data_IF_382762584734
#
_entry.id   IF_382762584734
#
_cell.length_a   1.000
_cell.length_b   1.000
_cell.length_c   1.000
_cell.angle_alpha   90.00
_cell.angle_beta   90.00
_cell.angle_gamma   90.00
#
_symmetry.space_group_name_H-M   'P 1'
#
loop_
_entity.id
_entity.type
_entity.pdbx_description
1 polymer ?
#
# COMPACT_ATOMS: atom_id res chain seq x y z
N UNK A 1 -7.77 -18.59 7.14
CA UNK A 1 -7.24 -17.39 7.55
C UNK A 1 -7.05 -16.66 6.00
N UNK A 2 -7.47 -15.86 5.89
CA UNK A 2 -7.06 -14.67 4.41
C UNK A 2 -5.88 -14.02 4.84
N UNK A 3 -4.81 -14.13 3.77
CA UNK A 3 -3.92 -13.22 3.40
C UNK A 3 -4.11 -12.76 1.65
N UNK A 4 -4.54 -10.98 1.85
CA UNK A 4 -4.30 -10.05 0.94
C UNK A 4 -2.96 -9.64 0.50
N UNK A 5 -2.66 -10.07 -0.70
CA UNK A 5 -1.07 -9.62 -1.58
C UNK A 5 -1.87 -8.43 -2.77
N UNK A 6 -1.26 -7.58 -2.14
CA UNK A 6 -1.40 -6.48 -3.26
C UNK A 6 -0.18 -5.78 -3.98
N UNK A 7 0.05 -6.25 -5.08
CA UNK A 7 1.17 -5.81 -6.22
C UNK A 7 1.27 -4.80 -7.15
N UNK A 8 1.94 -4.09 -6.93
CA UNK A 8 2.64 -2.87 -8.16
C UNK A 8 2.89 -3.80 -9.52
N UNK A 9 2.12 -4.16 -9.89
CA UNK A 9 3.03 -4.79 -11.34
C UNK A 9 2.89 -3.92 -12.63
N UNK A 10 3.76 -2.54 -12.12
CA UNK A 10 4.34 -1.65 -13.50
C UNK A 10 5.15 -2.27 -13.97
N UNK A 11 5.37 -2.53 -15.60
CA UNK A 11 6.54 -2.82 -16.13
C UNK A 11 8.21 -1.67 -15.75
N UNK A 12 8.13 -0.66 -15.83
CA UNK A 12 8.65 0.18 -15.75
C UNK A 12 9.61 -0.18 -13.64
N UNK A 13 8.84 -0.26 -13.41
CA UNK A 13 9.30 -0.44 -11.64
C UNK A 13 9.87 -1.49 -11.63
N UNK A 14 9.79 -2.65 -12.22
CA UNK A 14 10.03 -3.75 -12.03
C UNK A 14 11.12 -4.23 -12.59
N UNK A 15 11.34 -3.92 -14.13
CA UNK A 15 13.24 -2.86 -15.18
C UNK A 15 13.96 -2.51 -13.78
N UNK A 16 13.89 -1.36 -12.91
CA UNK A 16 14.39 -0.85 -11.67
C UNK A 16 14.87 -1.98 -10.93
N UNK A 17 14.62 -2.68 -11.24
CA UNK A 17 14.87 -3.53 -9.67
C UNK A 17 16.35 -4.67 -10.21
N UNK A 18 17.23 -4.80 -9.54
CA UNK A 18 18.46 -5.26 -9.75
C UNK A 18 18.55 -6.89 -9.85
N UNK A 19 17.27 -7.57 -9.07
CA UNK A 19 16.91 -8.90 -9.18
C UNK A 19 15.32 -9.04 -9.21
N UNK A 20 14.58 -9.07 -9.97
CA UNK A 20 13.39 -9.06 -10.28
C UNK A 20 13.04 -10.39 -9.91
N UNK A 21 13.40 -11.30 -10.37
CA UNK A 21 13.29 -12.91 -10.01
C UNK A 21 13.33 -13.37 -8.82
N UNK A 22 14.15 -12.47 -7.80
CA UNK A 22 14.37 -12.69 -6.68
C UNK A 22 13.43 -12.26 -5.96
N UNK A 23 12.75 -11.12 -6.05
CA UNK A 23 11.58 -10.55 -5.79
C UNK A 23 9.89 -11.47 -5.90
N UNK A 24 10.01 -11.45 -7.14
CA UNK A 24 9.56 -12.93 -7.85
C UNK A 24 9.13 -14.18 -6.53
N UNK A 25 10.25 -14.55 -6.69
CA UNK A 25 10.77 -15.93 -5.88
C UNK A 25 10.15 -15.64 -4.02
N UNK A 26 10.20 -14.55 -3.54
CA UNK A 26 10.43 -14.51 -2.29
C UNK A 26 8.37 -14.20 -2.20
N UNK A 27 7.90 -14.00 -3.08
CA UNK A 27 6.39 -13.84 -3.12
C UNK A 27 6.02 -14.90 -3.20
N UNK A 28 6.24 -15.56 -3.69
CA UNK A 28 5.74 -17.28 -4.12
C UNK A 28 6.14 -18.18 -2.87
N UNK A 29 7.55 -18.03 -2.11
CA UNK A 29 7.61 -18.65 -1.03
C UNK A 29 7.04 -18.30 0.43
N UNK A 30 6.61 -16.86 0.22
CA UNK A 30 5.61 -16.45 1.06
C UNK A 30 4.57 -16.75 1.22
N UNK A 31 3.49 -16.73 -0.40
CA UNK A 31 1.95 -17.05 -0.26
C UNK A 31 1.89 -18.52 0.55
N UNK A 32 3.01 -19.31 -0.72
CA UNK A 32 2.82 -20.47 -0.30
C UNK A 32 2.97 -21.31 1.12
N UNK A 33 4.10 -20.32 1.79
CA UNK A 33 4.35 -20.64 3.19
C UNK A 33 3.13 -20.71 4.02
N UNK A 34 2.29 -19.14 3.96
CA UNK A 34 0.96 -19.08 4.49
C UNK A 34 0.16 -20.51 4.22
N UNK A 35 -0.10 -20.70 2.58
CA UNK A 35 -0.81 -21.79 2.43
C UNK A 35 -0.89 -23.02 3.49
N UNK A 36 0.62 -22.84 3.74
CA UNK A 36 0.75 -24.40 3.85
C UNK A 36 1.18 -24.78 5.44
N UNK A 37 0.76 -22.90 6.41
CA UNK A 37 0.57 -22.92 7.68
C UNK A 37 -0.75 -23.51 8.16
N UNK A 38 -1.76 -23.82 7.46
CA UNK A 38 -3.34 -24.26 7.67
C UNK A 38 -3.74 -24.53 6.81
N UNK A 39 -4.69 -25.72 6.25
CA UNK A 39 -5.78 -25.50 5.58
C UNK A 39 -6.79 -24.90 5.29
N UNK A 40 -7.11 -24.63 6.42
CA UNK A 40 -8.15 -23.59 5.54
C UNK A 40 -7.46 -21.72 5.45
N UNK A 41 -6.43 -21.70 5.27
CA UNK A 41 -5.46 -20.42 4.68
C UNK A 41 -6.16 -19.98 3.12
N UNK A 42 -6.24 -19.32 3.07
CA UNK A 42 -6.26 -19.11 1.43
C UNK A 42 -5.58 -17.63 1.45
N UNK A 43 -5.13 -17.29 0.36
CA UNK A 43 -4.40 -16.76 -0.19
C UNK A 43 -4.98 -15.50 -1.47
N UNK A 44 -5.21 -14.47 -1.55
CA UNK A 44 -5.74 -13.33 -2.18
C UNK A 44 -4.68 -12.34 -3.15
N UNK A 45 -3.98 -13.01 -4.12
CA UNK A 45 -3.33 -11.49 -5.14
C UNK A 45 -4.38 -10.91 -5.81
N UNK A 46 -3.82 -9.26 -5.48
CA UNK A 46 -4.62 -8.90 -5.95
C UNK A 46 -3.97 -7.72 -6.96
N UNK A 47 -4.08 -7.12 -8.14
CA UNK A 47 -3.96 -6.55 -9.01
C UNK A 47 -4.60 -5.98 -10.06
N UNK A 48 -4.69 -4.54 -10.05
CA UNK A 48 -5.56 -3.65 -11.28
C UNK A 48 -7.26 -4.29 -11.28
N UNK A 49 -7.57 -4.19 -9.54
CA UNK A 49 -9.00 -4.71 -9.09
C UNK A 49 -9.15 -6.54 -9.59
N UNK A 50 -8.20 -6.71 -10.37
CA UNK A 50 -8.83 -7.99 -10.45
C UNK A 50 -8.27 -9.29 -8.81
N UNK A 51 -8.69 -9.81 -8.87
CA UNK A 51 -8.44 -11.06 -8.01
C UNK A 51 -8.11 -12.60 -8.08
N UNK A 52 -7.19 -12.82 -7.65
CA UNK A 52 -6.51 -14.60 -8.15
C UNK A 52 -6.52 -15.39 -6.56
N UNK A 53 -7.56 -15.99 -6.24
CA UNK A 53 -7.33 -16.83 -5.36
C UNK A 53 -6.23 -18.39 -5.21
N UNK A 54 -6.05 -18.17 -4.35
CA UNK A 54 -4.80 -19.84 -4.27
C UNK A 54 -5.23 -20.07 -2.68
N UNK A 55 -5.43 -21.48 -2.59
CA UNK A 55 -5.43 -22.42 -1.62
C UNK A 55 -4.90 -23.16 -1.41
N UNK A 56 -5.12 -24.65 -0.37
CA UNK A 56 -4.74 -25.70 -0.19
C UNK A 56 -4.48 -26.36 -1.51
N UNK A 57 -6.19 -26.39 -2.10
CA UNK A 57 -5.92 -27.78 -3.14
C UNK A 57 -5.29 -26.77 -4.37
N UNK A 58 -5.49 -25.59 -4.30
CA UNK A 58 -4.38 -24.92 -5.86
C UNK A 58 -3.47 -23.91 -4.83
N UNK A 59 -2.59 -24.48 -4.39
CA UNK A 59 -0.68 -23.90 -4.73
C UNK A 59 -0.50 -22.86 -5.64
N UNK A 60 0.39 -22.15 -5.27
CA UNK A 60 0.90 -21.24 -6.32
C UNK A 60 2.71 -22.33 -6.58
N UNK A 61 2.94 -23.60 -6.16
CA UNK A 61 3.89 -24.02 -6.11
C UNK A 61 3.16 -25.38 -7.26
N UNK A 62 3.38 -25.34 -8.90
CA UNK A 62 4.25 -26.37 -9.19
C UNK A 62 5.08 -25.48 -10.37
N UNK A 63 6.48 -25.64 -10.29
CA UNK A 63 7.28 -24.65 -10.26
C UNK A 63 7.48 -25.15 -12.11
N UNK A 64 6.87 -26.15 -12.62
CA UNK A 64 6.47 -26.28 -14.23
C UNK A 64 5.34 -25.63 -15.05
N UNK A 65 4.23 -25.28 -13.88
CA UNK A 65 3.12 -23.81 -14.49
C UNK A 65 3.82 -22.63 -14.91
N UNK A 66 4.54 -22.49 -15.82
CA UNK A 66 5.48 -20.69 -16.32
C UNK A 66 3.60 -19.89 -16.38
N UNK A 67 2.65 -20.41 -16.19
CA UNK A 67 1.53 -20.44 -16.62
C UNK A 67 1.13 -19.14 -15.30
N UNK A 68 1.23 -20.30 -14.00
CA UNK A 68 1.31 -19.73 -12.81
C UNK A 68 1.65 -18.43 -12.59
N UNK A 69 2.93 -18.21 -12.43
CA UNK A 69 3.77 -17.18 -12.41
C UNK A 69 3.46 -16.09 -13.60
N UNK A 70 3.45 -16.02 -14.94
CA UNK A 70 2.87 -15.30 -15.89
C UNK A 70 1.34 -14.88 -15.58
N UNK A 71 0.25 -15.68 -14.85
CA UNK A 71 -1.02 -15.41 -14.40
C UNK A 71 -0.47 -14.27 -13.32
N UNK A 72 -0.01 -14.47 -12.17
CA UNK A 72 0.44 -13.77 -10.87
C UNK A 72 1.08 -12.26 -11.37
N UNK A 73 2.23 -12.44 -12.19
CA UNK A 73 2.98 -11.34 -12.87
C UNK A 73 3.15 -10.77 -13.66
N UNK A 74 1.42 -10.72 -14.61
CA UNK A 74 0.91 -10.17 -15.84
C UNK A 74 1.18 -8.69 -15.92
N UNK A 75 2.29 -8.12 -16.16
CA UNK A 75 2.60 -6.34 -15.87
C UNK A 75 1.65 -6.11 -16.95
N UNK A 76 1.45 -5.23 -16.01
CA UNK A 76 0.78 -3.73 -16.95
C UNK A 76 1.30 -2.51 -16.74
N UNK A 77 0.65 -1.20 -17.33
CA UNK A 77 1.17 0.26 -17.56
C UNK A 77 0.17 0.74 -16.66
N UNK A 78 -0.46 0.33 -15.76
CA UNK A 78 -1.67 1.11 -15.37
C UNK A 78 -1.48 1.18 -14.05
N UNK A 79 -1.16 2.42 -13.36
CA UNK A 79 -0.98 2.92 -11.93
C UNK A 79 -2.29 2.80 -11.42
N UNK A 80 -2.35 1.60 -10.22
CA UNK A 80 -3.52 1.52 -9.82
C UNK A 80 -3.50 0.83 -8.17
N UNK A 81 -2.21 1.00 -7.80
CA UNK A 81 -2.04 0.38 -6.49
C UNK A 81 -2.81 1.17 -5.08
N UNK A 82 -3.62 2.72 -5.31
CA UNK A 82 -3.86 2.93 -5.01
C UNK A 82 -5.11 2.91 -4.43
N UNK A 83 -6.24 2.53 -5.42
CA UNK A 83 -7.40 1.99 -5.72
C UNK A 83 -7.44 0.36 -5.44
N UNK A 84 -6.04 -0.53 -5.79
CA UNK A 84 -6.58 -1.57 -4.98
C UNK A 84 -6.76 -2.10 -3.71
N UNK A 85 -5.70 -1.24 -2.74
CA UNK A 85 -5.45 -1.03 -1.59
C UNK A 85 -7.12 -0.78 -0.75
N UNK A 86 -7.63 0.34 -1.70
CA UNK A 86 -9.20 0.51 -1.34
C UNK A 86 -9.70 -0.61 -1.54
N UNK A 87 -9.61 -1.46 -2.76
CA UNK A 87 -10.70 -2.21 -2.63
C UNK A 87 -10.48 -3.77 -2.33
N UNK A 88 -8.97 -3.84 -1.80
CA UNK A 88 -8.79 -5.18 -1.10
C UNK A 88 -9.35 -4.79 0.54
N UNK A 89 -9.38 -3.55 1.33
CA UNK A 89 -9.72 -3.35 2.72
C UNK A 89 -11.35 -3.32 2.41
N UNK A 90 -12.17 -3.06 1.09
CA UNK A 90 -13.99 -3.51 1.45
C UNK A 90 -13.91 -5.13 1.13
N UNK A 91 -13.11 -5.73 0.39
CA UNK A 91 -13.10 -7.47 0.08
C UNK A 91 -12.96 -7.72 1.98
N UNK A 92 -11.70 -7.65 2.53
CA UNK A 92 -11.10 -8.46 4.22
C UNK A 92 -12.15 -7.76 4.71
N UNK A 93 -12.89 -6.63 4.87
CA UNK A 93 -13.89 -6.00 5.93
C UNK A 93 -14.85 -7.18 6.20
N UNK A 94 -15.13 -8.03 5.67
CA UNK A 94 -16.45 -9.51 5.50
C UNK A 94 -15.89 -10.40 6.04
N UNK A 95 -14.40 -10.33 6.50
CA UNK A 95 -13.49 -11.74 7.16
C UNK A 95 -12.78 -11.16 8.59
N UNK A 96 -12.45 -11.62 9.18
CA UNK A 96 -11.89 -11.59 10.62
C UNK A 96 -10.27 -12.13 10.36
N UNK A 97 -9.79 -11.35 11.22
CA UNK A 97 -8.16 -11.81 11.34
C UNK A 97 -7.37 -11.66 9.68
N UNK A 98 -7.19 -10.46 8.83
CA UNK A 98 -6.92 -10.54 7.54
C UNK A 98 -5.72 -10.28 8.01
N UNK A 99 -4.93 -10.92 7.27
CA UNK A 99 -3.36 -10.41 6.59
C UNK A 99 -3.47 -9.33 5.58
N UNK A 100 -2.84 -8.34 5.54
CA UNK A 100 -2.69 -7.72 4.48
C UNK A 100 -1.41 -7.29 3.94
N UNK A 101 -0.54 -7.72 2.91
CA UNK A 101 0.52 -7.00 2.18
C UNK A 101 0.95 -6.32 1.30
N UNK A 102 1.23 -5.04 0.88
CA UNK A 102 1.28 -4.25 0.14
C UNK A 102 2.66 -4.12 -0.27
N UNK A 103 2.89 -4.43 -1.65
CA UNK A 103 4.07 -4.11 -2.28
C UNK A 103 4.09 -2.99 -3.54
N UNK A 104 4.83 -2.04 -3.34
CA UNK A 104 4.80 -1.21 -3.99
C UNK A 104 6.47 -0.81 -4.30
N UNK A 105 6.59 -0.71 -5.78
CA UNK A 105 7.82 -0.66 -6.59
C UNK A 105 7.98 0.82 -6.73
N UNK A 106 6.56 1.48 -7.33
CA UNK A 106 6.23 2.58 -7.93
C UNK A 106 6.64 4.06 -6.70
N UNK A 107 7.44 4.90 -7.44
CA UNK A 107 6.61 6.70 -6.73
C UNK A 107 5.57 6.87 -7.08
N UNK A 108 4.72 7.37 -5.63
CA UNK A 108 3.71 8.02 -5.68
C UNK A 108 3.02 9.17 -7.00
N UNK A 109 2.10 8.90 -7.34
CA UNK A 109 1.91 10.43 -8.15
C UNK A 109 1.06 11.18 -6.85
N UNK A 110 1.32 12.48 -6.96
CA UNK A 110 0.68 13.41 -6.07
C UNK A 110 -1.27 13.66 -6.23
N UNK A 111 -1.57 12.62 -7.41
CA UNK A 111 -2.81 12.71 -7.01
C UNK A 111 -3.82 11.71 -6.58
N UNK A 112 -2.88 10.59 -5.93
CA UNK A 112 -2.95 9.58 -5.60
C UNK A 112 -3.29 9.86 -3.80
N UNK A 113 -2.43 10.61 -3.64
CA UNK A 113 -2.01 11.30 -2.48
C UNK A 113 -3.57 10.68 -1.26
N UNK A 114 -4.34 11.54 -1.79
CA UNK A 114 -5.51 11.76 -1.01
C UNK A 114 -6.50 10.23 -0.89
N UNK A 115 -6.11 9.33 -1.68
CA UNK A 115 -6.37 7.60 -1.87
C UNK A 115 -5.82 7.12 -0.61
N UNK A 116 -4.81 7.04 -0.82
CA UNK A 116 -3.64 7.38 0.17
C UNK A 116 -4.38 7.42 1.53
N UNK A 117 -4.15 8.45 2.16
CA UNK A 117 -5.26 8.92 3.47
C UNK A 117 -6.68 8.37 3.33
N UNK A 118 -7.18 7.88 2.68
CA UNK A 118 -8.63 7.52 2.84
C UNK A 118 -8.30 5.96 2.98
N UNK A 119 -7.41 5.38 2.47
CA UNK A 119 -7.12 4.09 2.55
C UNK A 119 -6.57 3.81 4.00
N UNK A 120 -5.34 4.76 4.75
CA UNK A 120 -4.63 5.08 6.17
C UNK A 120 -6.21 4.97 6.90
N UNK A 121 -6.86 5.69 6.77
CA UNK A 121 -7.96 6.35 7.60
C UNK A 121 -9.18 4.85 8.20
N UNK A 122 -8.94 4.15 6.57
CA UNK A 122 -10.14 3.23 6.89
C UNK A 122 -8.91 1.79 7.59
N UNK A 123 -8.41 1.63 7.52
CA UNK A 123 -6.96 0.58 8.46
C UNK A 123 -6.80 1.09 9.52
N UNK A 124 -6.91 2.20 10.19
CA UNK A 124 -6.51 2.75 11.64
C UNK A 124 -8.30 2.00 12.22
N UNK A 125 -9.06 2.51 11.49
CA UNK A 125 -10.36 2.75 12.23
C UNK A 125 -10.78 0.61 12.66
N UNK A 126 -10.18 -0.11 11.47
CA UNK A 126 -10.56 -1.60 11.71
C UNK A 126 -9.10 -1.96 11.98
N UNK A 127 -8.46 -1.79 12.41
CA UNK A 127 -6.74 -2.33 12.99
C UNK A 127 -6.92 -3.56 13.52
N UNK A 128 -8.03 -3.65 14.61
CA UNK A 128 -8.25 -5.01 15.06
C UNK A 128 -8.38 -5.92 14.46
N UNK A 129 -8.88 -5.89 13.03
CA UNK A 129 -9.26 -6.53 12.31
C UNK A 129 -8.05 -7.03 10.94
N UNK A 130 -7.06 -5.65 10.68
CA UNK A 130 -6.41 -5.83 9.42
C UNK A 130 -4.85 -5.98 10.52
N UNK A 131 -3.93 -6.73 9.72
CA UNK A 131 -2.13 -6.79 9.99
C UNK A 131 -2.20 -6.13 8.43
N UNK A 132 -1.69 -5.04 8.65
CA UNK A 132 -1.02 -4.80 7.47
C UNK A 132 0.41 -4.75 7.14
N UNK A 133 1.23 -4.55 6.55
CA UNK A 133 2.24 -4.68 6.14
C UNK A 133 2.55 -4.28 4.90
N UNK A 134 3.79 -3.32 4.45
CA UNK A 134 3.67 -2.56 3.78
C UNK A 134 5.38 -2.72 3.14
N UNK A 135 5.65 -2.87 2.01
CA UNK A 135 7.14 -3.28 1.55
C UNK A 135 6.95 -2.44 0.52
N UNK A 136 7.71 -1.12 0.46
CA UNK A 136 8.10 -0.04 -0.57
C UNK A 136 9.68 -0.04 -0.88
N UNK A 137 9.72 -0.04 -2.27
CA UNK A 137 11.40 0.45 -2.75
C UNK A 137 11.37 1.74 -2.72
N UNK A 138 10.18 3.01 -3.08
CA UNK A 138 10.65 4.15 -2.65
C UNK A 138 10.19 4.61 -1.16
N UNK A 139 10.67 5.62 -0.63
CA UNK A 139 9.85 6.09 0.86
C UNK A 139 8.78 6.83 0.59
N UNK A 140 7.39 6.31 1.20
CA UNK A 140 6.33 6.75 1.27
C UNK A 140 5.58 6.90 2.40
N UNK A 141 5.58 8.41 2.66
CA UNK A 141 4.46 9.03 4.13
C UNK A 141 3.11 8.17 3.65
N UNK A 142 2.36 8.40 2.69
CA UNK A 142 1.36 8.30 2.47
C UNK A 142 1.04 5.99 3.01
N UNK A 143 1.53 5.82 2.14
CA UNK A 143 1.44 4.21 2.91
C UNK A 143 2.03 3.85 3.76
N UNK A 144 3.19 4.58 4.89
CA UNK A 144 3.73 4.36 5.85
C UNK A 144 2.10 4.25 6.81
N UNK A 145 1.41 5.11 6.89
CA UNK A 145 0.25 5.55 7.91
C UNK A 145 -0.63 4.29 7.53
N UNK A 146 -0.67 3.62 6.45
CA UNK A 146 -1.80 2.45 6.58
C UNK A 146 -1.27 1.26 7.40
N UNK A 147 0.04 1.01 7.49
CA UNK A 147 0.20 -0.38 7.93
C UNK A 147 2.06 -0.39 8.25
N UNK A 148 2.45 -1.36 9.10
CA UNK A 148 3.81 -1.44 9.28
C UNK A 148 4.76 -1.44 7.81
N UNK A 149 5.69 0.04 7.90
CA UNK A 149 6.29 -0.23 6.89
C UNK A 149 7.77 -1.16 6.97
N UNK A 150 8.09 -1.32 5.54
CA UNK A 150 9.48 -2.41 5.67
C UNK A 150 10.27 -1.52 4.52
N UNK A 151 11.46 -1.58 4.39
CA UNK A 151 12.18 -0.79 2.88
C UNK A 151 13.04 -1.87 2.57
N UNK A 152 13.29 -3.40 2.80
CA UNK A 152 14.21 -4.23 2.55
C UNK A 152 12.78 -5.66 2.08
N UNK A 153 13.34 -6.02 0.99
CA UNK A 153 12.69 -7.32 0.12
C UNK A 153 13.45 -8.24 0.43
N UNK A 154 14.20 -8.60 0.85
CA UNK A 154 14.56 -9.80 1.51
C UNK A 154 13.63 -10.90 2.07
N UNK A 155 14.02 -12.10 1.60
CA UNK A 155 13.32 -12.87 2.12
C UNK A 155 13.11 -13.13 3.84
N UNK A 156 14.29 -13.64 4.25
CA UNK A 156 13.77 -12.75 5.91
C UNK A 156 12.62 -12.15 6.77
N UNK A 157 12.96 -10.84 5.79
CA UNK A 157 11.84 -9.65 5.64
C UNK A 157 10.23 -10.16 5.51
N UNK A 158 10.28 -10.67 4.57
CA UNK A 158 8.88 -12.07 4.53
C UNK A 158 8.79 -12.87 5.47
N UNK A 159 9.34 -13.20 5.70
CA UNK A 159 9.47 -14.37 7.02
C UNK A 159 8.36 -13.89 8.62
N UNK A 160 9.72 -12.72 8.25
CA UNK A 160 9.27 -11.47 9.78
C UNK A 160 7.63 -11.25 9.92
N UNK A 161 7.43 -10.79 8.76
CA UNK A 161 5.94 -10.18 8.22
C UNK A 161 5.17 -11.72 9.02
N UNK A 162 5.24 -13.00 7.94
CA UNK A 162 4.40 -13.91 9.09
C UNK A 162 4.38 -14.34 10.20
N UNK A 163 5.35 -14.24 10.96
CA UNK A 163 5.78 -14.32 12.19
C UNK A 163 5.18 -13.20 13.01
N UNK A 164 4.35 -12.23 12.96
CA UNK A 164 3.76 -11.12 13.39
C UNK A 164 4.47 -10.08 13.90
N UNK A 165 6.25 -10.16 13.83
CA UNK A 165 6.62 -8.92 14.14
C UNK A 165 6.75 -7.51 13.49
N UNK A 166 6.74 -6.90 14.58
CA UNK A 166 6.13 -5.34 13.52
C UNK A 166 7.16 -4.71 14.07
N UNK A 167 7.69 -4.09 12.80
CA UNK A 167 9.04 -2.79 12.90
C UNK A 167 8.60 -1.97 13.52
N UNK A 168 9.39 -0.91 13.80
CA UNK A 168 9.40 0.14 14.26
C UNK A 168 8.42 1.03 13.75
N UNK A 169 7.26 1.79 13.83
CA UNK A 169 6.41 3.02 13.04
C UNK A 169 7.29 4.06 12.77
N UNK A 170 7.87 4.30 11.57
CA UNK A 170 8.65 5.26 11.33
C UNK A 170 7.06 6.53 10.79
N UNK A 171 7.28 7.42 11.49
CA UNK A 171 6.47 8.31 11.48
C UNK A 171 6.58 9.53 10.40
N UNK A 172 6.01 9.68 9.23
CA UNK A 172 6.10 10.29 8.21
C UNK A 172 5.21 11.57 8.24
N UNK A 173 4.99 12.68 8.76
CA UNK A 173 4.22 13.48 9.06
C UNK A 173 4.71 14.56 8.10
N UNK A 174 5.01 14.43 6.62
CA UNK A 174 4.63 15.71 5.90
C UNK A 174 4.09 16.14 5.09
N UNK A 175 3.86 17.40 4.99
CA UNK A 175 2.48 18.02 4.76
C UNK A 175 3.43 19.31 3.66
N UNK A 176 2.98 18.66 2.25
CA UNK A 176 2.94 19.76 1.81
C UNK A 176 2.20 20.99 1.72
N UNK A 177 2.89 22.66 1.42
CA UNK A 177 1.75 23.54 1.59
C UNK A 177 0.96 24.08 0.27
N UNK A 178 0.00 24.02 -0.27
CA UNK A 178 -0.93 24.27 -1.28
C UNK A 178 -0.64 25.58 -2.07
N UNK A 179 0.40 26.86 -1.38
CA UNK A 179 0.99 27.79 -2.08
C UNK A 179 2.29 27.29 -3.07
N UNK A 180 2.88 26.84 -2.55
CA UNK A 180 4.26 26.59 -3.18
C UNK A 180 5.07 24.83 -3.15
N UNK A 181 4.10 24.14 -2.90
CA UNK A 181 4.41 22.68 -2.34
C UNK A 181 5.38 22.64 -1.90
N UNK A 182 5.75 23.18 -0.99
CA UNK A 182 6.93 22.97 0.00
C UNK A 182 6.56 21.95 1.36
N UNK A 183 7.50 21.38 1.79
CA UNK A 183 7.40 20.74 2.86
C UNK A 183 7.07 22.18 4.18
N UNK A 184 5.94 21.88 5.12
CA UNK A 184 6.21 22.82 6.20
C UNK A 184 6.00 22.00 8.04
N UNK A 185 6.37 22.38 8.57
CA UNK A 185 5.74 21.83 10.00
C UNK A 185 4.82 22.52 10.61
N UNK A 186 4.26 23.71 10.23
CA UNK A 186 3.48 24.55 10.29
C UNK A 186 2.90 25.16 9.79
N UNK A 187 1.76 25.55 9.20
CA UNK A 187 0.78 26.10 8.20
C UNK A 187 -0.11 27.39 9.03
N UNK A 188 -1.13 27.80 8.15
CA UNK A 188 -2.44 28.34 7.94
C UNK A 188 -3.38 27.58 7.55
N UNK A 189 -4.56 26.94 7.57
CA UNK A 189 -5.39 26.46 7.32
C UNK A 189 -6.31 27.21 6.75
N UNK A 190 -7.32 27.26 5.51
CA UNK A 190 -8.04 27.09 5.18
C UNK A 190 -9.55 27.09 6.22
N UNK A 191 -10.65 27.69 6.22
CA UNK A 191 -11.71 27.53 7.80
C UNK A 191 -12.73 26.73 6.55
N UNK A 192 -12.71 26.81 5.38
CA UNK A 192 -13.70 26.08 4.22
C UNK A 192 -13.33 24.77 3.71
N UNK A 193 -12.28 24.98 3.18
CA UNK A 193 -11.35 23.79 2.53
C UNK A 193 -10.67 22.98 2.83
N UNK A 194 -10.24 23.39 4.43
CA UNK A 194 -8.63 22.90 5.18
C UNK A 194 -7.74 22.63 4.46
N UNK A 195 -7.19 23.69 3.66
CA UNK A 195 -6.35 23.89 2.66
C UNK A 195 -5.01 23.94 2.94
N UNK A 196 -4.10 23.92 3.15
CA UNK A 196 -2.51 24.44 4.37
C UNK A 196 -1.87 24.93 3.38
N UNK A 197 -1.66 26.15 3.85
CA UNK A 197 -0.37 27.49 3.38
C UNK A 197 0.51 27.43 4.52
N UNK A 198 1.62 27.80 3.03
CA UNK A 198 2.85 28.25 4.03
C UNK A 198 3.28 29.46 4.53
N UNK A 199 2.20 30.89 4.14
CA UNK A 199 1.95 32.21 3.82
C UNK A 199 1.09 32.53 4.36
N UNK A 200 0.72 33.87 4.66
CA UNK A 200 -0.61 34.18 4.62
C UNK A 200 -0.91 35.05 3.20
N UNK A 201 -2.45 34.36 2.58
CA UNK A 201 -2.64 34.31 1.63
C UNK A 201 -4.10 35.39 1.97
N UNK A 202 -4.25 36.30 1.10
CA UNK A 202 -5.38 37.01 1.23
C UNK A 202 -7.12 36.06 0.46
N UNK A 203 -7.15 34.80 -0.30
CA UNK A 203 -7.80 34.70 -1.21
C UNK A 203 -7.03 32.91 -1.04
N UNK A 204 -8.34 32.27 -0.65
CA UNK A 204 -7.61 30.65 -1.03
C UNK A 204 -7.39 30.17 -2.29
N UNK A 205 -6.47 30.01 -2.78
CA UNK A 205 -6.33 29.16 -3.96
C UNK A 205 -7.42 28.06 -4.57
N UNK A 206 -7.66 26.66 -3.55
CA UNK A 206 -8.85 26.13 -4.15
C UNK A 206 -10.35 26.62 -3.87
N UNK A 207 -10.85 27.16 -2.83
CA UNK A 207 -12.05 27.44 -2.42
C UNK A 207 -12.58 29.07 -2.81
N UNK A 208 -11.22 29.68 -3.18
CA UNK A 208 -12.01 30.83 -3.87
C UNK A 208 -12.24 32.05 -2.51
N UNK A 209 -12.03 31.46 -1.24
CA UNK A 209 -12.84 32.38 -0.54
C UNK A 209 -11.80 33.81 0.15
N UNK A 210 -12.50 34.89 0.32
CA UNK A 210 -11.33 35.83 1.00
C UNK A 210 -11.22 35.45 2.59
N UNK A 211 -10.04 35.51 3.46
CA UNK A 211 -9.81 35.36 4.47
C UNK A 211 -9.97 37.04 5.25
N UNK A 212 -11.16 36.75 6.02
CA UNK A 212 -11.35 38.05 7.01
C UNK A 212 -10.50 37.94 8.12
N UNK A 213 -8.88 38.72 7.97
CA UNK A 213 -8.67 39.07 9.17
C UNK A 213 -8.90 40.49 9.44
N UNK A 214 -9.18 39.98 11.09
CA UNK A 214 -9.81 40.86 11.95
C UNK A 214 -8.45 41.64 12.17
N UNK A 215 -8.16 43.09 12.22
CA UNK A 215 -7.60 43.88 12.80
C UNK A 215 -7.08 43.59 14.05
#
# INVERSE_FOLDING_TARGET
>A
MFMYVVLDLRRNSWAQLKNPGELCNNILVLVNTFIRMSYDNKAIVINNRSQKVYDHDHPVVDEKDEKIVSDIFEYNDIDNIANDIGYTLTIAKNTSNNRIIIISLSRENNKDYLKYLKSAFVAKRYSDRYNISVLSHHKNPALSEIGCFYNNFALSTFLQILSGKKPQKIFFCSTKCSCHDREILYGLVCPVCLSIYCSLIPICKRCRIRFNFKK
#
